data_IF_620453098268
#
_entry.id   IF_620453098268
#
_cell.length_a   1.000
_cell.length_b   1.000
_cell.length_c   1.000
_cell.angle_alpha   90.00
_cell.angle_beta   90.00
_cell.angle_gamma   90.00
#
_symmetry.space_group_name_H-M   'P 1'
#
loop_
_entity.id
_entity.type
_entity.pdbx_description
1 polymer ?
#
# COMPACT_ATOMS: atom_id res chain seq x y z
N UNK A 1 10.80 13.98 -6.08
CA UNK A 1 12.00 13.58 -6.42
C UNK A 1 12.21 12.40 -5.94
N UNK A 2 12.00 10.94 -6.23
CA UNK A 2 12.69 9.90 -6.01
C UNK A 2 13.67 9.71 -6.33
N UNK A 3 15.11 10.39 -5.15
CA UNK A 3 16.09 9.68 -5.19
C UNK A 3 16.02 8.35 -4.10
N UNK A 4 16.99 7.63 -4.18
CA UNK A 4 17.32 6.87 -3.12
C UNK A 4 16.45 5.78 -2.87
N UNK A 5 15.94 5.73 -4.45
CA UNK A 5 15.22 4.42 -4.62
C UNK A 5 13.90 4.17 -4.18
N UNK A 6 13.16 5.33 -3.75
CA UNK A 6 11.61 5.53 -3.49
C UNK A 6 10.89 5.08 -4.93
N UNK A 7 9.35 4.65 -4.66
CA UNK A 7 8.80 4.97 -5.43
C UNK A 7 7.12 5.69 -4.60
N UNK A 8 6.65 6.67 -5.54
CA UNK A 8 5.70 7.30 -5.01
C UNK A 8 4.23 6.56 -5.32
N UNK A 9 3.34 6.52 -4.49
CA UNK A 9 1.75 5.96 -4.94
C UNK A 9 1.31 7.14 -4.06
N UNK A 10 0.38 7.92 -5.13
CA UNK A 10 -0.13 8.86 -4.46
C UNK A 10 -1.67 8.81 -4.25
N UNK A 11 -2.81 8.08 -3.40
CA UNK A 11 -3.58 8.11 -3.06
C UNK A 11 -4.79 9.04 -2.38
N UNK A 12 -6.28 9.23 -2.79
CA UNK A 12 -6.75 10.53 -2.33
C UNK A 12 -6.00 11.41 -1.64
N UNK A 13 -5.39 12.47 -2.11
CA UNK A 13 -4.54 13.22 -2.14
C UNK A 13 -5.45 14.38 -1.46
N UNK A 14 -6.44 14.29 -2.35
CA UNK A 14 -7.26 15.87 -2.23
C UNK A 14 -8.28 15.23 -0.59
N UNK A 15 -8.48 14.25 -0.55
CA UNK A 15 -9.51 13.67 0.67
C UNK A 15 -8.31 14.00 1.47
N UNK A 16 -7.37 13.74 1.77
CA UNK A 16 -5.65 13.78 2.95
C UNK A 16 -6.24 15.03 3.14
N UNK A 17 -5.85 16.06 2.42
CA UNK A 17 -5.94 17.85 2.84
C UNK A 17 -7.22 17.76 3.48
N UNK A 18 -8.21 17.63 3.11
CA UNK A 18 -9.61 17.89 3.81
C UNK A 18 -9.89 16.85 5.42
N UNK A 19 -9.05 15.77 5.14
CA UNK A 19 -9.12 15.41 6.59
C UNK A 19 -7.77 16.25 7.38
N UNK A 20 -7.17 16.96 7.07
CA UNK A 20 -6.21 17.45 7.97
C UNK A 20 -6.99 18.81 8.83
N UNK A 21 -8.00 19.14 8.42
CA UNK A 21 -8.52 20.62 8.64
C UNK A 21 -10.12 19.73 9.52
N UNK A 22 -10.63 18.79 9.61
CA UNK A 22 -12.06 18.23 9.46
C UNK A 22 -12.34 17.13 10.25
N UNK A 23 -10.91 16.42 10.58
CA UNK A 23 -10.71 15.35 11.95
C UNK A 23 -10.37 15.21 12.64
N UNK A 24 -10.21 14.61 13.44
CA UNK A 24 -9.68 14.12 14.87
C UNK A 24 -8.95 13.18 14.30
N UNK A 25 -7.58 13.06 15.21
CA UNK A 25 -6.62 12.03 14.87
C UNK A 25 -6.66 10.65 15.58
N UNK A 26 -7.24 9.43 14.43
CA UNK A 26 -7.37 8.21 15.04
C UNK A 26 -5.99 7.06 14.60
N UNK A 27 -6.60 5.92 15.65
CA UNK A 27 -5.23 5.28 15.15
C UNK A 27 -5.64 3.75 15.19
N UNK A 28 -4.91 3.67 13.87
CA UNK A 28 -5.20 2.36 12.85
C UNK A 28 -4.12 1.18 13.45
N UNK A 29 -4.17 0.29 13.32
CA UNK A 29 -3.43 -1.09 13.60
C UNK A 29 -3.43 -1.68 12.08
N UNK A 30 -1.98 -2.00 11.87
CA UNK A 30 -2.12 -3.22 10.58
C UNK A 30 -1.19 -4.12 11.67
N UNK A 31 -2.14 -5.41 11.27
CA UNK A 31 -1.52 -7.11 12.04
C UNK A 31 -0.72 -7.12 11.01
N UNK A 32 0.59 -7.57 11.26
CA UNK A 32 1.71 -8.24 11.22
C UNK A 32 1.32 -9.51 9.71
N UNK A 33 0.34 -11.07 10.82
CA UNK A 33 -0.68 -12.01 9.81
C UNK A 33 -1.19 -11.26 8.85
N UNK A 34 -1.94 -10.04 9.13
CA UNK A 34 -2.98 -9.83 8.19
C UNK A 34 -2.41 -9.42 6.80
N UNK A 35 -1.36 -8.39 6.98
CA UNK A 35 -0.36 -7.98 6.01
C UNK A 35 0.23 -9.58 5.01
N UNK A 36 0.75 -9.85 5.71
CA UNK A 36 1.41 -11.53 5.20
C UNK A 36 0.50 -12.32 4.51
N UNK A 37 -0.39 -12.38 5.27
CA UNK A 37 -1.84 -13.23 4.39
C UNK A 37 -2.20 -12.50 2.79
N UNK A 38 -2.33 -10.78 2.90
CA UNK A 38 -2.29 -10.33 1.98
C UNK A 38 -1.45 -10.60 0.75
N UNK A 39 0.19 -10.06 1.32
CA UNK A 39 1.06 -10.66 0.53
C UNK A 39 0.83 -11.66 -0.20
N UNK A 40 0.63 -12.78 0.08
CA UNK A 40 0.49 -14.13 -0.43
C UNK A 40 -0.59 -14.32 -1.61
N UNK A 41 -1.85 -13.45 -1.23
CA UNK A 41 -3.14 -13.62 -2.24
C UNK A 41 -3.07 -12.88 -3.00
N UNK A 42 -1.67 -11.72 -3.03
CA UNK A 42 -1.46 -11.10 -4.18
C UNK A 42 -0.11 -11.73 -5.01
N UNK A 43 0.45 -12.46 -4.55
CA UNK A 43 1.61 -13.34 -5.16
C UNK A 43 0.88 -14.62 -5.97
N UNK A 44 -0.14 -15.22 -5.12
CA UNK A 44 -1.25 -15.90 -5.66
C UNK A 44 -2.22 -15.64 -6.70
N UNK A 45 -2.36 -14.33 -6.90
CA UNK A 45 -3.15 -13.39 -7.56
C UNK A 45 -4.63 -13.78 -7.65
N UNK A 46 -4.97 -14.06 -5.79
CA UNK A 46 -6.54 -13.82 -5.68
C UNK A 46 -7.27 -13.09 -5.01
N UNK A 47 -7.48 -12.33 -6.17
CA UNK A 47 -7.90 -11.03 -5.78
C UNK A 47 -8.81 -10.73 -5.85
N UNK A 48 -10.12 -11.64 -5.58
CA UNK A 48 -11.60 -11.88 -4.95
C UNK A 48 -11.36 -12.05 -3.63
N UNK A 49 -10.48 -13.30 -3.01
CA UNK A 49 -10.05 -12.88 -1.81
C UNK A 49 -9.28 -12.07 -0.77
N UNK A 50 -8.29 -11.33 -1.59
CA UNK A 50 -7.35 -9.84 -1.64
C UNK A 50 -8.50 -9.30 -1.32
N UNK A 51 -9.31 -8.47 -2.08
CA UNK A 51 -10.32 -7.74 -1.70
C UNK A 51 -9.22 -5.97 -2.06
N UNK A 52 -8.56 -5.40 -1.16
CA UNK A 52 -8.85 -4.24 -1.47
C UNK A 52 -9.73 -3.21 -0.45
N UNK A 53 -9.27 -1.83 -0.68
CA UNK A 53 -10.00 -0.82 -0.53
C UNK A 53 -11.13 -0.68 -1.34
N UNK A 54 -11.01 -0.52 -2.82
CA UNK A 54 -12.05 -0.89 -3.65
C UNK A 54 -12.87 -2.04 -4.32
N UNK A 55 -11.96 -3.01 -3.75
CA UNK A 55 -12.55 -4.52 -4.49
C UNK A 55 -11.23 -5.48 -5.03
N UNK A 56 -11.40 -6.70 -5.40
CA UNK A 56 -10.08 -7.61 -6.11
C UNK A 56 -9.99 -6.87 -7.35
N UNK A 57 -10.79 -6.42 -8.04
CA UNK A 57 -10.86 -5.85 -9.41
C UNK A 57 -10.06 -4.55 -9.75
N UNK A 58 -9.99 -3.76 -8.47
CA UNK A 58 -9.41 -2.97 -8.51
C UNK A 58 -7.41 -2.83 -8.13
N UNK A 59 -7.67 -3.84 -7.19
CA UNK A 59 -6.42 -4.03 -6.39
C UNK A 59 -5.58 -5.39 -7.84
N UNK A 60 -5.98 -5.51 -9.03
CA UNK A 60 -5.76 -6.61 -9.70
C UNK A 60 -5.10 -5.69 -11.00
N UNK A 61 -5.65 -4.52 -10.79
CA UNK A 61 -5.72 -3.37 -11.74
C UNK A 61 -4.41 -2.97 -11.15
N UNK A 62 -4.58 -2.87 -10.04
CA UNK A 62 -2.83 -1.14 -9.88
C UNK A 62 -2.00 -2.52 -10.43
N UNK A 63 -1.69 -3.97 -10.06
CA UNK A 63 -0.91 -4.68 -10.18
C UNK A 63 -0.22 -5.40 -11.10
N UNK A 64 -1.50 -5.02 -12.23
CA UNK A 64 -1.21 -5.49 -13.84
C UNK A 64 -0.62 -4.12 -14.04
N UNK A 65 -1.04 -3.11 -13.62
CA UNK A 65 -0.80 -1.65 -14.33
C UNK A 65 0.70 -1.84 -13.61
N UNK A 66 1.64 -2.16 -12.81
CA UNK A 66 2.48 -2.02 -12.31
C UNK A 66 3.47 -2.73 -12.95
N UNK A 67 3.12 -4.11 -13.69
CA UNK A 67 3.83 -4.79 -14.18
C UNK A 67 3.97 -4.51 -15.48
N UNK A 68 2.55 -3.59 -16.03
CA UNK A 68 2.83 -3.19 -17.40
C UNK A 68 3.80 -2.02 -18.03
N UNK A 69 4.00 -0.90 -16.77
CA UNK A 69 4.53 -0.16 -16.81
C UNK A 69 5.88 -0.05 -16.74
N UNK A 70 6.99 -1.33 -17.09
CA UNK A 70 7.84 -1.15 -16.52
C UNK A 70 8.96 -0.34 -15.15
N UNK A 71 7.92 -0.54 -14.13
CA UNK A 71 8.70 -0.17 -13.18
C UNK A 71 8.87 -1.28 -12.59
N UNK A 72 10.23 -0.79 -11.98
CA UNK A 72 11.13 -1.79 -11.23
C UNK A 72 11.06 -1.84 -9.73
N UNK A 73 9.82 -2.86 -9.18
CA UNK A 73 9.52 -2.48 -7.68
C UNK A 73 10.84 -3.80 -6.84
N UNK A 74 11.57 -4.37 -7.19
CA UNK A 74 11.92 -5.21 -6.48
C UNK A 74 13.71 -4.64 -6.22
N UNK A 75 13.63 -4.51 -4.58
CA UNK A 75 14.30 -4.36 -3.98
C UNK A 75 13.95 -2.63 -3.34
N UNK A 76 13.13 -2.05 -3.85
CA UNK A 76 12.79 -0.59 -3.73
C UNK A 76 12.42 -0.73 -2.71
N UNK A 77 12.57 0.46 -2.13
CA UNK A 77 11.42 1.32 -1.14
C UNK A 77 10.62 1.95 -1.84
N UNK A 78 9.23 2.24 -1.26
CA UNK A 78 8.00 2.76 -1.39
C UNK A 78 7.16 3.54 -0.83
N UNK A 79 7.31 4.50 -0.97
CA UNK A 79 6.40 5.83 -0.34
C UNK A 79 5.06 5.61 -0.92
N UNK A 80 3.78 5.51 0.03
CA UNK A 80 2.41 4.98 -0.29
C UNK A 80 2.13 6.26 0.51
N UNK A 81 0.99 7.36 -0.11
CA UNK A 81 0.27 8.62 0.26
C UNK A 81 -0.95 8.21 0.57
N UNK A 82 -1.83 8.19 1.59
CA UNK A 82 -3.38 7.76 1.60
C UNK A 82 -3.57 7.05 2.07
N UNK A 83 -3.29 5.68 2.67
CA UNK A 83 -3.57 4.49 2.83
C UNK A 83 -4.52 3.71 4.20
N UNK A 84 -5.95 3.39 4.08
CA UNK A 84 -6.46 2.95 5.40
C UNK A 84 -6.17 1.46 5.71
N UNK A 85 -5.85 0.72 4.69
CA UNK A 85 -5.83 -0.58 4.72
C UNK A 85 -4.26 -0.82 4.14
N UNK A 86 -3.87 -1.99 4.07
CA UNK A 86 -2.29 -2.45 3.76
C UNK A 86 -2.42 -2.92 2.06
N UNK A 87 -3.38 -2.74 1.28
CA UNK A 87 -3.44 -3.19 0.47
C UNK A 87 -2.77 -2.98 -0.74
N UNK A 88 -2.27 -1.71 -0.96
CA UNK A 88 -1.38 -1.30 -1.66
C UNK A 88 0.38 -1.67 -1.35
N UNK A 89 0.33 -1.36 -0.54
CA UNK A 89 1.81 -2.28 0.49
C UNK A 89 1.92 -3.37 0.26
N UNK A 90 0.88 -3.95 0.80
CA UNK A 90 0.83 -5.82 0.13
C UNK A 90 0.95 -6.10 -1.09
N UNK A 91 0.74 -5.12 -2.51
CA UNK A 91 0.69 -5.29 -3.59
C UNK A 91 2.74 -5.12 -4.02
N UNK A 92 2.68 -3.84 -3.33
CA UNK A 92 4.46 -3.50 -3.68
C UNK A 92 5.16 -4.97 -2.88
N UNK A 93 4.77 -5.35 -2.12
CA UNK A 93 5.64 -6.17 -1.04
C UNK A 93 5.82 -7.85 -1.99
N UNK A 94 4.45 -7.98 -2.30
CA UNK A 94 4.21 -9.02 -3.36
C UNK A 94 4.90 -8.71 -4.51
N UNK A 95 5.45 -7.94 -4.97
CA UNK A 95 6.27 -7.35 -6.60
C UNK A 95 7.73 -7.22 -6.05
N UNK A 96 8.09 -7.54 -4.89
CA UNK A 96 9.62 -7.64 -4.06
C UNK A 96 10.10 -6.18 -3.76
N UNK A 97 8.97 -5.46 -3.47
CA UNK A 97 9.66 -4.32 -2.95
C UNK A 97 10.26 -4.75 -1.43
N UNK A 98 11.28 -3.73 -1.38
CA UNK A 98 12.31 -3.71 -0.18
C UNK A 98 11.59 -3.77 1.56
N UNK A 99 10.89 -2.08 1.10
CA UNK A 99 10.01 -1.45 2.53
C UNK A 99 8.92 -0.84 2.21
N UNK A 100 8.12 -0.80 2.08
CA UNK A 100 6.82 0.37 2.07
C UNK A 100 6.95 1.60 3.66
N UNK A 101 6.52 2.79 3.17
CA UNK A 101 6.31 3.67 4.08
C UNK A 101 5.09 4.25 3.79
N UNK A 102 4.04 4.27 4.73
CA UNK A 102 2.75 5.24 4.16
C UNK A 102 3.07 6.44 5.13
N UNK A 103 2.44 7.39 4.48
CA UNK A 103 2.05 8.44 4.95
C UNK A 103 0.94 8.86 5.08
N UNK A 104 0.08 8.81 6.06
CA UNK A 104 -1.10 9.18 5.98
C UNK A 104 -1.69 9.91 7.60
N UNK A 105 -2.54 10.53 7.11
CA UNK A 105 -3.07 11.55 8.35
C UNK A 105 -3.59 10.78 9.60
N UNK A 106 -3.99 9.89 9.64
CA UNK A 106 -4.09 9.31 11.05
C UNK A 106 -3.10 8.36 11.16
N UNK A 107 -2.79 7.90 12.56
CA UNK A 107 -1.53 6.98 13.36
C UNK A 107 -1.81 5.63 12.64
N UNK A 108 -1.09 5.52 12.56
CA UNK A 108 -0.93 4.44 11.53
C UNK A 108 0.58 3.35 12.69
N UNK A 109 -0.21 2.17 13.17
CA UNK A 109 0.80 1.50 13.82
C UNK A 109 1.13 -0.17 13.41
N UNK A 110 2.31 -0.72 12.83
CA UNK A 110 2.61 -1.77 12.46
C UNK A 110 3.24 -2.10 12.67
N UNK A 111 2.86 -4.05 13.10
CA UNK A 111 3.91 -4.66 13.48
C UNK A 111 5.01 -5.41 12.30
N UNK A 112 4.13 -5.36 10.85
CA UNK A 112 5.54 -6.01 9.96
C UNK A 112 6.68 -5.39 10.31
N UNK A 113 7.55 -5.94 9.64
CA UNK A 113 8.96 -5.60 9.67
C UNK A 113 9.12 -4.57 8.25
N UNK A 114 8.42 -4.73 7.19
CA UNK A 114 8.72 -4.12 6.02
C UNK A 114 7.76 -3.15 5.84
N UNK A 115 6.86 -2.95 6.47
CA UNK A 115 5.86 -1.69 6.62
C UNK A 115 5.70 -0.70 7.96
#
# INVERSE_FOLDING_TARGET
>A
MCKDNFISVTINQIIFYHFLWNSGVSTTHWNRKSIEEKISLAKSQSWERFGGNYGGKESKLLYDTILAGNVTVKNKNVLVIGSIQPWVESIFLALGANHTVTLEYNEIISNHPQV
#
